data_IF_600501906178
#
_entry.id   IF_600501906178
#
_cell.length_a   1.000
_cell.length_b   1.000
_cell.length_c   1.000
_cell.angle_alpha   90.00
_cell.angle_beta   90.00
_cell.angle_gamma   90.00
#
_symmetry.space_group_name_H-M   'P 1'
#
loop_
_entity.id
_entity.type
_entity.pdbx_description
1 polymer ?
#
# COMPACT_ATOMS: atom_id res chain seq x y z
N UNK A 1 -3.62 -3.03 9.11
CA UNK A 1 -2.63 -1.89 8.67
C UNK A 1 -2.31 -0.96 9.70
N UNK A 2 -3.11 -0.14 9.90
CA UNK A 2 -3.91 1.13 10.37
C UNK A 2 -2.96 1.09 11.78
N UNK A 3 -3.45 -0.21 12.73
CA UNK A 3 -3.05 -0.43 13.94
C UNK A 3 -2.00 -0.50 14.20
N UNK A 4 -1.04 -1.28 12.88
CA UNK A 4 0.54 -2.03 13.26
C UNK A 4 1.46 -0.47 13.22
N UNK A 5 0.78 0.73 12.20
CA UNK A 5 1.48 1.66 11.76
C UNK A 5 1.09 2.58 13.02
N UNK A 6 0.45 2.44 14.04
CA UNK A 6 0.30 3.56 14.94
C UNK A 6 0.87 2.77 15.68
N UNK A 7 1.42 1.54 16.07
CA UNK A 7 2.24 1.28 17.30
C UNK A 7 3.37 0.86 16.40
N UNK A 8 3.85 2.01 15.42
CA UNK A 8 5.32 1.63 14.54
C UNK A 8 5.96 0.50 14.10
N UNK A 9 4.65 -0.70 14.10
CA UNK A 9 5.59 -2.27 13.61
C UNK A 9 5.45 -2.24 12.42
N UNK A 10 6.92 -2.18 11.60
CA UNK A 10 6.63 -2.53 10.24
C UNK A 10 5.96 -4.04 9.43
N UNK A 11 5.30 -4.00 8.77
CA UNK A 11 5.20 -5.08 8.45
C UNK A 11 4.94 -5.16 6.58
N UNK A 12 5.22 -6.68 5.48
CA UNK A 12 5.32 -6.90 4.73
C UNK A 12 4.28 -6.39 3.51
N UNK A 13 4.00 -6.00 2.42
CA UNK A 13 2.97 -6.00 1.59
C UNK A 13 3.81 -6.74 -0.09
N UNK A 14 2.43 -7.13 -0.65
CA UNK A 14 3.09 -7.54 -1.92
C UNK A 14 1.71 -6.99 -2.59
N UNK A 15 2.28 -5.88 -3.94
CA UNK A 15 1.30 -5.18 -4.36
C UNK A 15 1.88 -5.20 -5.86
N UNK A 16 0.51 -5.32 -6.79
CA UNK A 16 0.78 -4.63 -8.43
C UNK A 16 1.04 -3.35 -8.78
N UNK A 17 2.10 -2.74 -8.79
CA UNK A 17 2.14 -1.42 -9.00
C UNK A 17 1.48 -1.14 -10.25
N UNK A 18 1.52 0.05 -10.28
CA UNK A 18 0.68 0.93 -11.25
C UNK A 18 0.54 2.41 -10.87
N UNK A 19 1.20 3.15 -12.37
CA UNK A 19 1.30 4.52 -12.60
C UNK A 19 0.58 4.97 -13.29
N UNK A 20 -1.02 5.59 -12.93
CA UNK A 20 -1.97 5.71 -14.11
C UNK A 20 -0.81 7.08 -14.88
N UNK A 21 -0.39 7.92 -14.47
CA UNK A 21 -0.18 9.29 -14.96
C UNK A 21 1.10 9.21 -16.09
N UNK A 22 1.58 8.07 -16.06
CA UNK A 22 2.72 7.63 -16.78
C UNK A 22 2.08 6.30 -17.88
N UNK A 23 1.28 6.19 -17.46
CA UNK A 23 0.45 4.58 -18.25
C UNK A 23 1.45 3.18 -18.11
N UNK A 24 1.99 3.06 -17.06
CA UNK A 24 3.71 2.13 -17.43
C UNK A 24 3.35 1.32 -15.51
N UNK A 25 3.36 0.29 -15.99
CA UNK A 25 3.64 -1.02 -14.36
C UNK A 25 4.47 -1.40 -14.57
N UNK A 26 5.17 -1.62 -13.44
CA UNK A 26 6.79 -2.48 -13.11
C UNK A 26 6.29 -4.06 -12.59
N UNK A 27 5.07 -4.14 -12.60
CA UNK A 27 4.86 -5.48 -12.33
C UNK A 27 4.48 -5.51 -10.73
N UNK A 28 4.62 -6.93 -10.00
CA UNK A 28 4.68 -7.23 -8.66
C UNK A 28 6.26 -6.56 -7.80
N UNK A 29 5.63 -6.11 -6.94
CA UNK A 29 6.65 -5.42 -6.08
C UNK A 29 5.85 -5.94 -4.63
N UNK A 30 7.55 -6.34 -3.37
CA UNK A 30 7.01 -6.81 -2.80
C UNK A 30 8.25 -5.77 -1.79
N UNK A 31 7.43 -5.33 -0.54
CA UNK A 31 8.32 -4.32 0.59
C UNK A 31 8.16 -5.54 1.44
N UNK A 32 8.96 -5.58 2.49
CA UNK A 32 9.04 -6.62 3.37
C UNK A 32 8.93 -5.14 5.21
N UNK A 33 9.52 -4.38 5.06
CA UNK A 33 8.78 -3.07 5.95
C UNK A 33 8.73 -1.78 5.97
N UNK A 34 7.31 -1.98 5.38
CA UNK A 34 6.53 -1.05 4.76
C UNK A 34 5.89 -0.43 6.24
N UNK A 35 5.78 1.30 6.63
CA UNK A 35 4.92 1.93 7.76
C UNK A 35 4.15 2.41 6.58
N UNK A 36 2.73 2.90 7.68
CA UNK A 36 2.04 3.44 6.45
C UNK A 36 2.14 5.00 6.95
N UNK A 37 2.32 5.93 6.07
CA UNK A 37 2.64 7.20 6.34
C UNK A 37 1.08 8.35 5.97
N UNK A 38 0.93 9.24 6.24
CA UNK A 38 0.18 9.67 6.04
C UNK A 38 -0.63 10.23 4.60
N UNK A 39 -0.86 10.02 3.93
CA UNK A 39 -1.45 9.60 2.54
C UNK A 39 -2.11 11.31 2.14
N UNK A 40 -2.33 11.35 0.74
CA UNK A 40 -2.88 12.85 0.24
C UNK A 40 -4.37 12.82 1.11
N UNK A 41 -4.67 14.10 1.16
CA UNK A 41 -5.95 14.78 1.73
C UNK A 41 -7.21 14.65 0.37
N UNK A 42 -7.90 14.21 0.52
CA UNK A 42 -9.04 14.34 -0.48
C UNK A 42 -9.23 15.51 -1.26
N UNK A 43 -8.67 16.81 -1.47
CA UNK A 43 -8.69 18.52 -2.20
C UNK A 43 -7.51 17.89 -2.51
N UNK A 44 -6.46 17.12 -2.25
CA UNK A 44 -5.26 16.62 -3.20
C UNK A 44 -4.84 15.99 -4.18
N UNK A 45 -6.32 15.20 -4.31
CA UNK A 45 -6.43 14.08 -5.48
C UNK A 45 -7.45 13.32 -5.20
N UNK A 46 -8.14 13.71 -6.29
CA UNK A 46 -9.33 12.30 -6.52
C UNK A 46 -9.14 10.65 -6.10
N UNK A 47 -7.84 10.50 -5.89
CA UNK A 47 -7.47 9.18 -5.70
C UNK A 47 -7.06 8.96 -4.57
N UNK A 48 -7.43 9.62 -3.72
CA UNK A 48 -7.06 9.93 -1.54
C UNK A 48 -7.26 8.90 -1.31
N UNK A 49 -8.79 8.22 -1.41
CA UNK A 49 -9.52 7.08 -1.04
C UNK A 49 -8.46 5.62 -1.28
N UNK A 50 -8.24 5.53 -2.04
CA UNK A 50 -7.16 4.40 -2.91
C UNK A 50 -5.95 4.20 -3.42
N UNK A 51 -5.20 5.48 -2.90
CA UNK A 51 -3.82 5.25 -3.21
C UNK A 51 -3.64 5.75 -1.71
N UNK A 52 -3.08 4.39 -1.07
CA UNK A 52 -2.17 4.65 0.18
C UNK A 52 -0.94 4.81 0.34
N UNK A 53 -0.01 5.71 1.26
CA UNK A 53 0.66 6.40 1.52
C UNK A 53 1.79 5.17 2.58
N UNK A 54 3.08 4.66 2.23
CA UNK A 54 3.97 3.74 2.75
C UNK A 54 5.26 5.06 2.97
N UNK A 55 6.02 4.09 3.96
CA UNK A 55 7.26 4.54 3.93
C UNK A 55 8.28 3.40 3.87
N UNK A 56 9.04 2.71 3.16
CA UNK A 56 9.58 1.91 3.31
C UNK A 56 11.27 2.04 4.20
N UNK A 57 10.76 1.03 5.52
CA UNK A 57 12.04 1.68 6.50
C UNK A 57 13.45 1.34 6.34
N UNK A 58 13.51 0.54 5.02
CA UNK A 58 14.81 -0.07 5.25
C UNK A 58 15.44 1.21 4.00
N UNK A 59 15.12 1.50 2.84
CA UNK A 59 15.38 2.46 2.31
C UNK A 59 14.77 3.94 3.10
N UNK A 60 14.05 4.11 3.49
CA UNK A 60 13.87 5.08 3.64
C UNK A 60 12.76 6.29 3.03
N UNK A 61 12.63 5.38 1.64
CA UNK A 61 11.77 6.01 0.96
C UNK A 61 10.06 6.21 1.01
N UNK A 62 9.70 7.00 0.78
CA UNK A 62 8.39 7.27 0.97
C UNK A 62 7.57 7.17 -0.60
N UNK A 63 6.43 6.43 -0.91
CA UNK A 63 6.17 5.50 -1.78
C UNK A 63 4.69 5.97 -1.61
N UNK A 64 4.17 5.25 -2.88
CA UNK A 64 2.48 5.27 -2.78
C UNK A 64 2.27 3.77 -3.37
N UNK A 65 0.95 3.03 -2.61
CA UNK A 65 0.22 1.90 -4.17
C UNK A 65 -0.99 2.70 -4.08
N UNK A 66 -1.46 1.26 -4.28
CA UNK A 66 -3.17 1.34 -4.91
C UNK A 66 -3.25 0.20 -4.15
N UNK A 67 -4.49 0.40 -2.81
CA UNK A 67 -5.06 -0.59 -2.33
C UNK A 67 -5.66 -1.52 -2.93
N UNK A 68 -6.56 -1.26 -4.10
CA UNK A 68 -6.94 -2.17 -4.73
C UNK A 68 -6.16 -3.51 -5.48
N UNK A 69 -5.10 -2.95 -5.49
CA UNK A 69 -3.64 -3.81 -6.09
C UNK A 69 -2.95 -4.58 -5.13
N UNK A 70 -3.24 -4.19 -3.96
CA UNK A 70 -3.02 -5.59 -2.80
C UNK A 70 -3.14 -6.85 -2.72
N UNK A 71 -1.82 -7.48 -2.77
CA UNK A 71 -2.27 -9.16 -3.44
C UNK A 71 -1.81 -9.65 -1.86
N UNK A 72 -0.92 -9.29 -0.94
CA UNK A 72 -0.33 -9.99 -0.02
C UNK A 72 -0.13 -8.84 1.30
N UNK A 73 -0.60 -9.37 2.20
CA UNK A 73 0.06 -8.39 3.71
C UNK A 73 0.17 -9.53 4.79
N UNK A 74 1.63 -9.29 5.00
CA UNK A 74 2.07 -10.23 5.70
C UNK A 74 1.91 -11.65 5.63
N UNK A 75 2.19 -11.26 4.49
CA UNK A 75 2.51 -13.16 3.53
C UNK A 75 0.96 -13.53 3.56
N UNK A 76 -0.05 -12.79 4.00
CA UNK A 76 -1.63 -13.35 4.07
C UNK A 76 -1.79 -12.79 2.49
N UNK A 77 -1.88 -13.68 1.42
CA UNK A 77 -2.88 -13.66 0.34
C UNK A 77 -4.54 -12.90 0.30
N UNK A 78 -4.44 -11.38 0.67
CA UNK A 78 -6.11 -10.93 0.22
C UNK A 78 -6.57 -11.67 -0.67
N UNK A 79 -7.27 -12.59 -0.46
CA UNK A 79 -8.59 -13.38 -1.42
C UNK A 79 -10.03 -12.08 -0.88
N UNK A 80 -10.71 -11.72 -1.94
CA UNK A 80 -12.06 -11.46 -2.09
C UNK A 80 -13.12 -12.13 -0.89
N UNK A 81 -13.25 -13.20 -0.53
CA UNK A 81 -13.82 -14.41 -0.12
C UNK A 81 -14.49 -13.94 1.27
N UNK A 82 -13.83 -12.67 1.51
CA UNK A 82 -14.57 -12.69 3.40
C UNK A 82 -14.85 -11.42 3.39
N UNK A 83 -16.09 -10.45 2.37
CA UNK A 83 -17.06 -9.58 2.37
C UNK A 83 -18.31 -9.94 2.99
N UNK A 84 -18.62 -11.17 3.19
CA UNK A 84 -19.80 -11.93 3.33
C UNK A 84 -19.75 -12.19 4.82
N UNK A 85 -20.08 -11.51 5.95
CA UNK A 85 -20.30 -11.81 7.13
C UNK A 85 -20.92 -10.07 8.04
#
# INVERSE_FOLDING_TARGET
MRKLSKENIPFSIEFISCNRSEKSSEGWKRVDKAILVQGYRKDQSGYAMNLIAYENAETGQRRHFWLPLLMKFNGIKITYDRVHR
#
